data_IF_439915218484
#
_entry.id   IF_439915218484
#
_cell.length_a   1.000
_cell.length_b   1.000
_cell.length_c   1.000
_cell.angle_alpha   90.00
_cell.angle_beta   90.00
_cell.angle_gamma   90.00
#
_symmetry.space_group_name_H-M   'P 1'
#
loop_
_entity.id
_entity.type
_entity.pdbx_description
1 polymer ?
#
# COMPACT_ATOMS: atom_id res chain seq x y z
N UNK A 1 -6.33 16.04 4.27
CA UNK A 1 -5.55 16.15 3.06
C UNK A 1 -5.64 15.80 1.79
N UNK A 2 -5.31 16.39 0.16
CA UNK A 2 -6.05 15.64 -0.88
C UNK A 2 -4.95 14.72 -1.67
N UNK A 3 -5.93 14.06 -1.01
CA UNK A 3 -5.43 12.52 -1.42
C UNK A 3 -4.89 12.54 -3.22
N UNK A 4 -4.27 12.08 -3.70
CA UNK A 4 -3.92 12.53 -5.54
C UNK A 4 -2.98 10.79 -5.79
N UNK A 5 -2.99 10.22 -7.35
CA UNK A 5 -2.26 9.47 -7.52
C UNK A 5 -3.47 7.97 -7.15
N UNK A 6 -4.43 8.02 -6.14
CA UNK A 6 -5.05 6.74 -6.00
C UNK A 6 -5.45 5.53 -7.01
N UNK A 7 -6.24 6.42 -8.01
CA UNK A 7 -6.76 5.69 -8.99
C UNK A 7 -5.84 4.58 -9.45
N UNK A 8 -4.54 5.09 -9.71
CA UNK A 8 -3.60 5.00 -10.59
C UNK A 8 -2.46 3.20 -9.65
N UNK A 9 -2.45 3.70 -8.40
CA UNK A 9 -1.73 3.23 -7.35
C UNK A 9 -2.46 1.92 -6.76
N UNK A 10 -4.02 1.86 -6.72
CA UNK A 10 -4.50 0.49 -6.48
C UNK A 10 -4.72 -0.08 -7.70
N UNK A 11 -4.90 0.33 -8.60
CA UNK A 11 -4.75 -0.45 -9.91
C UNK A 11 -3.63 -1.03 -10.31
N UNK A 12 -2.64 -0.55 -10.05
CA UNK A 12 -1.08 -1.28 -9.95
C UNK A 12 -0.86 -2.24 -9.14
N UNK A 13 -1.41 -1.68 -7.55
CA UNK A 13 -1.23 -2.65 -6.41
C UNK A 13 -1.71 -4.03 -7.43
N UNK A 14 -2.46 -3.99 -7.60
CA UNK A 14 -3.52 -4.61 -7.65
C UNK A 14 -3.73 -5.90 -8.88
N UNK A 15 -2.94 -4.96 -10.08
CA UNK A 15 -2.51 -5.79 -11.08
C UNK A 15 -1.07 -6.43 -10.88
N UNK A 16 0.02 -6.09 -10.43
CA UNK A 16 1.19 -6.12 -9.55
C UNK A 16 0.91 -7.77 -8.44
N UNK A 17 -0.23 -7.66 -7.60
CA UNK A 17 -0.32 -8.83 -6.64
C UNK A 17 -1.15 -9.49 -7.20
N UNK A 18 -1.69 -9.85 -9.17
CA UNK A 18 -2.19 -10.98 -8.89
C UNK A 18 -2.20 -12.03 -9.33
N UNK A 19 -0.90 -12.46 -9.26
CA UNK A 19 -0.61 -14.13 -9.38
C UNK A 19 -0.35 -14.60 -7.52
N UNK A 20 -0.56 -13.62 -6.92
CA UNK A 20 -0.59 -13.96 -5.20
C UNK A 20 0.64 -14.16 -4.59
N UNK A 21 0.40 -15.17 -3.74
CA UNK A 21 1.39 -15.33 -2.65
C UNK A 21 2.76 -15.53 -3.14
N UNK A 22 2.89 -16.80 -3.91
CA UNK A 22 4.10 -17.51 -4.64
C UNK A 22 4.48 -16.91 -5.89
N UNK A 23 3.93 -15.55 -6.50
CA UNK A 23 4.51 -14.93 -7.46
C UNK A 23 5.08 -14.16 -7.06
N UNK A 24 6.61 -13.82 -7.72
CA UNK A 24 7.53 -13.27 -7.93
C UNK A 24 7.35 -11.74 -7.99
N UNK A 25 7.07 -11.73 -8.80
CA UNK A 25 6.14 -10.73 -9.34
C UNK A 25 5.24 -9.65 -8.08
N UNK A 26 5.19 -8.48 -7.45
CA UNK A 26 4.71 -7.94 -6.75
C UNK A 26 4.85 -6.11 -6.29
N UNK A 27 3.57 -5.76 -5.83
CA UNK A 27 3.77 -4.23 -5.86
C UNK A 27 3.43 -3.95 -3.90
N UNK A 28 3.98 -2.71 -4.20
CA UNK A 28 3.84 -2.31 -2.60
C UNK A 28 2.99 -1.09 -2.54
N UNK A 29 2.16 -0.77 -1.95
CA UNK A 29 1.29 0.46 -2.35
C UNK A 29 1.79 1.56 -1.14
N UNK A 30 2.70 2.20 -1.35
CA UNK A 30 3.24 3.63 -1.02
C UNK A 30 2.38 5.37 -1.00
N UNK A 31 2.90 5.47 0.10
CA UNK A 31 2.30 7.02 0.80
C UNK A 31 2.74 8.02 0.99
N UNK A 32 2.97 8.98 0.78
CA UNK A 32 3.37 10.28 1.25
C UNK A 32 2.78 11.27 1.92
N UNK A 33 2.99 11.30 3.53
CA UNK A 33 1.71 12.02 4.13
C UNK A 33 1.90 13.34 4.40
N UNK A 34 3.40 13.92 3.66
CA UNK A 34 3.14 15.48 3.70
C UNK A 34 2.72 16.27 2.27
N UNK A 35 2.78 15.01 1.43
CA UNK A 35 2.02 15.55 -0.15
C UNK A 35 0.72 14.84 -0.44
N UNK A 36 0.54 13.79 -0.06
CA UNK A 36 -1.32 12.95 0.00
C UNK A 36 -1.11 12.47 -1.23
N UNK A 37 0.71 11.74 -1.83
CA UNK A 37 0.22 11.40 -3.26
C UNK A 37 0.67 9.90 -2.77
N UNK A 38 0.39 8.78 -3.49
CA UNK A 38 -0.04 7.81 -3.91
C UNK A 38 0.74 7.41 -4.96
N UNK A 39 1.62 5.63 -4.65
CA UNK A 39 1.86 5.33 -5.84
C UNK A 39 2.35 3.59 -5.40
N UNK A 40 3.01 2.84 -6.06
CA UNK A 40 2.81 1.41 -6.10
C UNK A 40 4.37 1.56 -6.50
N UNK A 41 5.39 0.92 -6.00
CA UNK A 41 6.59 0.62 -5.76
C UNK A 41 6.64 -0.82 -6.58
N UNK A 42 6.97 -1.26 -8.09
CA UNK A 42 6.99 -2.81 -8.78
C UNK A 42 8.67 -3.16 -8.58
N UNK A 43 8.10 -4.74 -8.29
CA UNK A 43 9.56 -5.46 -8.06
C UNK A 43 9.47 -7.19 -8.86
N UNK A 44 10.15 -7.25 -8.72
CA UNK A 44 10.54 -8.98 -9.45
C UNK A 44 11.39 -9.77 -8.59
N UNK A 45 10.75 -10.40 -7.27
CA UNK A 45 12.07 -10.90 -6.55
C UNK A 45 11.15 -12.40 -5.83
N UNK A 46 11.81 -13.56 -6.55
CA UNK A 46 11.20 -14.96 -5.58
C UNK A 46 11.35 -14.76 -4.39
N UNK A 47 11.88 -14.19 -3.42
CA UNK A 47 11.82 -14.06 -2.01
C UNK A 47 10.95 -13.11 -1.36
N UNK A 48 10.47 -12.13 -2.50
CA UNK A 48 9.41 -11.28 -2.23
C UNK A 48 10.27 -10.31 -0.87
N UNK A 49 11.59 -10.02 -0.69
CA UNK A 49 11.94 -9.14 0.09
C UNK A 49 12.58 -7.95 -0.43
N UNK A 50 12.57 -7.63 -1.56
CA UNK A 50 12.90 -5.89 -2.15
C UNK A 50 12.25 -5.03 -2.02
N UNK A 51 12.34 -4.12 -1.60
CA UNK A 51 12.26 -2.97 -1.35
C UNK A 51 12.75 -1.81 -1.38
N UNK A 52 12.46 -0.68 -1.52
CA UNK A 52 13.09 0.71 -1.98
C UNK A 52 12.91 1.12 -0.54
N UNK A 53 14.65 1.73 0.06
CA UNK A 53 14.58 2.83 1.03
C UNK A 53 14.43 4.51 0.79
N UNK A 54 13.36 4.58 1.45
CA UNK A 54 12.77 6.09 1.43
C UNK A 54 13.38 6.75 2.57
N UNK A 55 14.18 7.95 2.42
CA UNK A 55 14.95 8.68 3.64
C UNK A 55 14.05 9.46 4.00
N UNK A 56 12.49 9.31 3.66
CA UNK A 56 11.62 10.87 4.20
C UNK A 56 10.68 9.90 5.15
N UNK A 57 11.01 10.14 6.35
CA UNK A 57 9.81 9.95 7.60
C UNK A 57 8.61 9.99 6.96
N UNK A 58 8.11 10.85 6.16
CA UNK A 58 6.97 11.20 5.69
C UNK A 58 6.24 9.68 4.37
N UNK A 59 7.75 9.32 4.12
CA UNK A 59 6.72 8.19 3.22
C UNK A 59 6.61 7.34 4.02
N UNK A 60 5.72 6.25 4.16
CA UNK A 60 5.51 5.00 4.19
C UNK A 60 4.85 3.88 3.45
N UNK A 61 5.15 2.48 3.78
CA UNK A 61 4.45 1.30 2.74
C UNK A 61 3.28 1.12 3.54
N UNK A 62 2.07 2.11 2.85
CA UNK A 62 0.43 2.30 3.74
C UNK A 62 0.09 0.83 3.85
N UNK A 63 0.48 -0.39 2.61
CA UNK A 63 -0.10 -1.43 2.57
C UNK A 63 0.10 -2.77 4.04
N UNK A 64 1.39 -2.31 4.53
CA UNK A 64 2.03 -2.57 5.48
C UNK A 64 1.59 -1.91 7.00
N UNK A 65 1.12 -0.64 6.47
CA UNK A 65 0.46 -0.47 7.59
C UNK A 65 -0.96 -0.36 7.90
N UNK A 66 -1.79 -0.37 7.21
CA UNK A 66 -3.23 -1.38 6.62
C UNK A 66 -3.05 -2.57 7.16
N UNK A 67 -2.18 -3.45 7.02
CA UNK A 67 -2.09 -4.86 7.34
C UNK A 67 -2.06 -5.28 8.78
N UNK A 68 -1.20 -3.89 9.27
CA UNK A 68 -0.93 -4.39 11.01
C UNK A 68 -2.18 -4.18 11.75
N UNK A 69 -2.78 -2.50 11.02
CA UNK A 69 -3.66 -2.13 11.75
C UNK A 69 -5.16 -3.34 11.54
N UNK A 70 -5.28 -3.67 10.34
CA UNK A 70 -6.33 -4.68 10.65
C UNK A 70 -6.27 -5.71 11.25
N UNK A 71 -4.80 -6.27 11.33
CA UNK A 71 -4.85 -7.24 12.46
C UNK A 71 -4.75 -6.94 13.66
N UNK A 72 -4.21 -6.08 14.05
CA UNK A 72 -4.40 -5.15 15.48
C UNK A 72 -6.15 -5.68 15.98
N UNK A 73 -7.05 -4.59 14.97
CA UNK A 73 -7.76 -4.10 15.49
C UNK A 73 -9.30 -5.36 14.91
N UNK A 74 -9.00 -6.14 14.24
CA UNK A 74 -9.85 -7.04 14.19
C UNK A 74 -9.82 -8.65 13.97
N UNK A 75 -8.77 -8.55 14.44
CA UNK A 75 -7.45 -9.94 14.30
C UNK A 75 -7.43 -10.85 13.53
N UNK A 76 -7.72 -9.94 12.07
CA UNK A 76 -7.72 -10.80 10.71
C UNK A 76 -7.18 -9.97 9.54
N UNK A 77 -6.70 -10.06 8.89
CA UNK A 77 -6.23 -9.44 7.33
C UNK A 77 -7.62 -8.96 6.45
N UNK A 78 -8.46 -8.29 6.74
CA UNK A 78 -9.85 -7.97 6.67
C UNK A 78 -10.29 -7.45 5.00
N UNK A 79 -9.48 -6.45 4.45
CA UNK A 79 -9.64 -5.50 3.65
C UNK A 79 -9.22 -5.88 2.24
N UNK A 80 -9.69 -5.86 0.69
CA UNK A 80 -8.72 -6.14 -0.60
C UNK A 80 -8.58 -4.39 -0.40
N UNK A 81 -7.44 -4.22 -0.97
CA UNK A 81 -6.97 -3.16 -1.27
C UNK A 81 -7.82 -2.79 -2.37
N UNK A 82 -8.72 -1.59 -2.03
CA UNK A 82 -9.56 -1.07 -3.04
C UNK A 82 -9.29 0.82 -3.18
N UNK A 83 -10.04 1.51 -4.02
CA UNK A 83 -10.17 2.86 -4.09
C UNK A 83 -10.88 3.41 -2.93
N UNK A 84 -11.51 2.80 -2.03
CA UNK A 84 -12.53 3.39 -1.21
C UNK A 84 -11.95 2.51 0.27
N UNK A 85 -11.23 1.53 0.61
CA UNK A 85 -10.65 0.81 1.59
C UNK A 85 -9.50 1.77 1.95
N UNK A 86 -8.66 1.95 0.65
CA UNK A 86 -7.41 3.17 0.84
C UNK A 86 -7.74 4.60 1.57
N UNK A 87 -8.52 4.71 0.61
CA UNK A 87 -9.30 6.08 0.93
C UNK A 87 -9.54 6.76 2.86
N UNK A 88 -10.37 5.57 2.68
CA UNK A 88 -10.95 5.26 4.30
C UNK A 88 -9.90 5.20 5.68
N UNK A 89 -8.93 4.75 4.69
CA UNK A 89 -7.72 4.33 5.71
C UNK A 89 -7.05 5.29 6.26
N UNK A 90 -6.74 6.20 4.59
CA UNK A 90 -5.61 7.40 4.95
C UNK A 90 -6.78 8.56 5.78
N UNK A 91 -7.80 8.96 5.41
CA UNK A 91 -9.00 9.64 6.20
C UNK A 91 -8.99 9.59 7.65
N UNK A 92 -8.97 8.22 7.85
CA UNK A 92 -9.09 7.74 9.41
C UNK A 92 -7.64 8.06 9.93
N UNK A 93 -6.51 8.03 9.30
CA UNK A 93 -4.80 7.80 10.31
C UNK A 93 -4.00 9.13 9.99
N UNK A 94 -4.49 9.89 8.95
CA UNK A 94 -3.40 10.62 8.39
C UNK A 94 -4.61 12.19 8.13
N UNK A 95 -5.24 12.42 8.13
CA UNK A 95 -6.32 13.70 8.77
C UNK A 95 -7.08 14.06 10.11
#
# INVERSE_FOLDING_TARGET
MKVTGLKKAVGDYQKFNKGGRCDPHYGLLMFDKSTGKLWTDEFYDLGRNSYIEYNSADIVALVLEMRDYYLREFGKYKPEVTMKTVKDFILKNYE
#
